data_IF_986213202107
#
_entry.id   IF_986213202107
#
_cell.length_a   1.000
_cell.length_b   1.000
_cell.length_c   1.000
_cell.angle_alpha   90.00
_cell.angle_beta   90.00
_cell.angle_gamma   90.00
#
_symmetry.space_group_name_H-M   'P 1'
#
loop_
_entity.id
_entity.type
_entity.pdbx_description
1 polymer ?
#
# COMPACT_ATOMS: atom_id res chain seq x y z
N UNK A 1 15.94 12.16 13.63
CA UNK A 1 15.07 11.67 13.05
C UNK A 1 15.30 10.86 11.89
N UNK A 2 14.41 9.82 10.90
CA UNK A 2 14.45 9.23 9.86
C UNK A 2 15.39 9.32 9.22
N UNK A 3 15.60 10.56 8.66
CA UNK A 3 16.30 11.30 7.55
C UNK A 3 17.98 10.91 7.97
N UNK A 4 18.46 10.92 9.25
CA UNK A 4 19.36 10.83 9.93
C UNK A 4 20.76 9.47 9.79
N UNK A 5 19.27 8.61 10.16
CA UNK A 5 19.55 6.96 10.11
C UNK A 5 19.75 6.36 9.20
N UNK A 6 18.98 7.09 7.21
CA UNK A 6 19.03 7.10 6.21
C UNK A 6 20.36 7.34 6.04
N UNK A 7 21.24 8.77 6.38
CA UNK A 7 22.44 8.99 5.81
C UNK A 7 23.56 8.26 6.19
N UNK A 8 23.32 8.05 7.53
CA UNK A 8 24.62 6.98 8.76
C UNK A 8 24.26 5.80 7.70
N UNK A 9 22.84 5.53 7.15
CA UNK A 9 23.35 3.77 6.37
C UNK A 9 23.53 3.70 4.77
N UNK A 10 23.47 5.15 4.50
CA UNK A 10 24.23 5.48 2.77
C UNK A 10 25.59 5.10 2.81
N UNK A 11 25.92 5.85 3.81
CA UNK A 11 27.73 6.18 4.24
C UNK A 11 27.82 4.58 4.94
N UNK A 12 27.51 4.26 5.38
CA UNK A 12 28.29 2.60 6.11
C UNK A 12 28.00 1.76 4.59
N UNK A 13 27.20 1.86 3.66
CA UNK A 13 26.87 1.18 2.26
C UNK A 13 27.75 1.88 0.97
N UNK A 14 28.68 3.21 1.21
CA UNK A 14 29.36 3.38 0.39
C UNK A 14 30.44 2.85 1.26
N UNK A 15 31.24 2.62 2.27
CA UNK A 15 31.98 2.49 3.13
C UNK A 15 31.85 0.71 2.94
N UNK A 16 31.13 0.14 2.96
CA UNK A 16 31.36 -1.34 2.55
C UNK A 16 30.16 -1.85 1.42
N UNK A 17 31.03 -1.32 0.12
CA UNK A 17 29.72 -1.97 -0.90
C UNK A 17 29.89 -3.52 -0.91
N UNK A 18 29.23 -4.14 -1.29
CA UNK A 18 28.43 -5.67 -1.35
C UNK A 18 28.93 -6.34 -0.13
N UNK A 19 28.00 -5.51 0.93
CA UNK A 19 28.28 -6.41 2.25
C UNK A 19 26.76 -7.06 2.31
N UNK A 20 26.96 -8.71 2.43
CA UNK A 20 25.55 -8.87 2.93
C UNK A 20 24.74 -8.56 4.06
N UNK A 21 25.65 -8.28 5.24
CA UNK A 21 25.39 -7.48 6.09
C UNK A 21 24.32 -5.99 5.92
N UNK A 22 25.07 -5.53 4.47
CA UNK A 22 23.99 -4.37 4.48
C UNK A 22 23.38 -4.55 3.46
N UNK A 23 23.03 -5.58 2.78
CA UNK A 23 21.71 -6.11 2.07
C UNK A 23 20.91 -6.16 3.63
N UNK A 24 21.22 -7.21 4.27
CA UNK A 24 20.03 -7.60 4.98
C UNK A 24 19.81 -5.90 5.83
N UNK A 25 20.24 -5.38 6.42
CA UNK A 25 20.24 -4.21 7.24
C UNK A 25 18.99 -3.39 6.07
N UNK A 26 19.78 -3.25 4.59
CA UNK A 26 18.86 -2.17 3.92
C UNK A 26 17.06 -3.17 3.85
N UNK A 27 17.18 -4.38 3.64
CA UNK A 27 16.04 -4.90 3.96
C UNK A 27 15.16 -4.31 5.01
N UNK A 28 15.75 -4.82 6.31
CA UNK A 28 14.87 -3.87 7.47
C UNK A 28 14.57 -3.07 7.56
N UNK A 29 15.28 -2.16 7.19
CA UNK A 29 15.06 -0.34 7.24
C UNK A 29 14.47 0.10 5.95
N UNK A 30 14.30 -0.75 5.22
CA UNK A 30 13.62 -0.32 3.00
C UNK A 30 12.28 0.94 3.74
N UNK A 31 11.81 0.82 4.63
CA UNK A 31 10.27 1.41 4.58
C UNK A 31 11.01 3.23 4.89
N UNK A 32 11.93 3.04 5.50
CA UNK A 32 12.47 4.80 5.88
C UNK A 32 13.34 5.08 5.10
N UNK A 33 13.93 5.04 3.54
CA UNK A 33 14.02 5.21 2.27
C UNK A 33 12.43 5.71 1.72
N UNK A 34 13.25 7.17 1.03
CA UNK A 34 12.74 7.59 0.18
C UNK A 34 13.03 6.44 -1.37
N UNK A 35 12.12 6.42 -2.66
CA UNK A 35 11.90 5.20 -2.90
C UNK A 35 13.38 5.53 -4.37
N UNK A 36 13.91 6.62 -4.47
CA UNK A 36 15.03 7.52 -5.05
C UNK A 36 16.24 6.98 -4.31
N UNK A 37 16.33 7.58 -3.00
CA UNK A 37 17.41 6.59 -2.28
C UNK A 37 17.63 5.74 -1.90
N UNK A 38 16.56 4.79 -2.29
CA UNK A 38 16.01 3.59 -2.05
C UNK A 38 16.93 2.77 -3.17
N UNK A 39 17.27 3.75 -4.31
CA UNK A 39 17.44 3.17 -5.56
C UNK A 39 18.82 3.46 -5.99
N UNK A 40 19.50 4.45 -5.30
CA UNK A 40 20.87 4.83 -4.91
C UNK A 40 21.63 3.73 -4.27
N UNK A 41 20.97 3.17 -3.10
CA UNK A 41 21.41 2.39 -2.51
C UNK A 41 21.61 0.96 -3.12
N UNK A 42 20.71 0.60 -3.88
CA UNK A 42 20.77 -0.58 -4.31
C UNK A 42 21.74 -0.18 -5.21
N UNK A 43 22.09 0.80 -6.26
CA UNK A 43 23.13 0.91 -7.04
C UNK A 43 24.58 0.83 -6.72
N UNK A 44 25.09 0.86 -5.45
CA UNK A 44 26.11 0.57 -4.61
C UNK A 44 26.43 -1.24 -4.29
N UNK A 45 25.28 -2.37 -4.99
CA UNK A 45 25.62 -3.33 -5.04
C UNK A 45 26.11 -3.54 -6.68
N UNK A 46 27.55 -4.28 -6.51
CA UNK A 46 27.66 -4.61 -7.56
C UNK A 46 28.23 -6.18 -8.00
N UNK A 47 28.04 -6.70 -7.09
CA UNK A 47 28.67 -8.30 -6.72
C UNK A 47 28.01 -8.84 -7.48
N UNK A 48 27.56 -9.77 -8.85
CA UNK A 48 26.62 -10.64 -8.97
C UNK A 48 25.85 -11.74 -7.80
N UNK A 49 26.86 -11.80 -6.99
CA UNK A 49 26.34 -13.41 -6.21
C UNK A 49 25.47 -12.35 -5.06
N UNK A 50 25.39 -10.63 -5.20
CA UNK A 50 24.13 -10.44 -4.08
C UNK A 50 23.34 -9.72 -5.17
N UNK A 51 23.35 -8.93 -6.21
CA UNK A 51 22.55 -8.78 -7.49
C UNK A 51 21.62 -10.03 -7.65
N UNK A 52 22.26 -11.27 -7.58
CA UNK A 52 21.60 -12.39 -7.73
C UNK A 52 20.60 -13.00 -6.40
N UNK A 53 21.05 -12.76 -5.26
CA UNK A 53 20.39 -12.81 -4.06
C UNK A 53 18.61 -12.38 -3.82
N UNK A 54 17.77 -13.69 -2.90
CA UNK A 54 16.33 -13.03 -2.96
C UNK A 54 16.39 -11.85 -2.53
N UNK A 55 17.05 -11.45 -1.12
CA UNK A 55 16.57 -10.26 -0.63
C UNK A 55 16.72 -8.71 -1.48
N UNK A 56 17.65 -9.18 -2.38
CA UNK A 56 18.16 -7.74 -3.76
C UNK A 56 16.77 -7.95 -4.12
N UNK A 57 16.51 -9.08 -5.22
CA UNK A 57 15.33 -9.13 -5.70
C UNK A 57 14.22 -8.08 -5.11
N UNK A 58 13.62 -9.02 -4.01
CA UNK A 58 12.66 -8.47 -3.14
C UNK A 58 13.06 -6.73 -2.87
N UNK A 59 14.00 -6.50 -2.26
CA UNK A 59 14.15 -4.87 -2.50
C UNK A 59 13.97 -4.22 -3.60
N UNK A 60 14.40 -4.80 -4.59
CA UNK A 60 13.91 -3.81 -6.25
C UNK A 60 12.69 -4.06 -6.43
N UNK A 61 11.98 -5.50 -6.26
CA UNK A 61 10.52 -5.89 -6.60
C UNK A 61 9.40 -4.75 -5.39
N UNK A 62 9.85 -4.46 -4.35
CA UNK A 62 9.41 -3.13 -3.30
C UNK A 62 9.43 -2.20 -3.54
N UNK A 63 10.56 -1.53 -4.19
CA UNK A 63 10.75 -0.45 -4.85
C UNK A 63 9.70 -0.22 -6.03
N UNK A 64 10.19 -0.78 -7.03
CA UNK A 64 9.55 -0.90 -8.26
C UNK A 64 7.52 -1.22 -7.78
N UNK A 65 7.24 -2.04 -6.93
CA UNK A 65 5.78 -1.68 -6.57
C UNK A 65 5.21 -0.27 -5.62
N UNK A 66 6.24 0.56 -4.87
CA UNK A 66 5.93 1.65 -4.44
C UNK A 66 5.73 2.55 -5.11
N UNK A 67 6.77 2.56 -6.43
CA UNK A 67 6.87 3.94 -7.02
C UNK A 67 5.70 3.64 -7.99
N UNK A 68 5.05 2.30 -8.77
CA UNK A 68 3.74 2.30 -9.72
C UNK A 68 2.35 2.58 -8.53
N UNK A 69 2.69 2.98 -7.44
CA UNK A 69 1.48 3.49 -6.70
C UNK A 69 1.93 5.05 -6.23
N UNK A 70 3.01 5.13 -6.47
CA UNK A 70 3.02 6.70 -6.06
C UNK A 70 3.06 7.77 -6.28
N UNK A 71 2.14 9.22 -5.59
CA UNK A 71 1.70 10.42 -6.62
C UNK A 71 1.87 10.78 -7.26
N UNK A 72 1.39 11.22 -8.26
CA UNK A 72 1.06 11.22 -9.76
C UNK A 72 1.10 10.21 -10.76
N UNK A 73 1.22 8.82 -10.15
CA UNK A 73 1.49 7.71 -11.20
C UNK A 73 -0.09 7.25 -11.23
N UNK A 74 -0.39 6.61 -12.38
CA UNK A 74 -2.00 6.17 -12.92
C UNK A 74 -2.01 5.06 -11.89
N UNK A 75 -2.98 4.83 -10.99
CA UNK A 75 -3.42 3.47 -10.49
C UNK A 75 -3.45 2.11 -11.18
N UNK A 76 -2.74 1.15 -10.99
CA UNK A 76 -3.22 -0.06 -11.54
C UNK A 76 -4.42 -0.40 -11.83
N UNK A 77 -5.23 -0.68 -12.62
CA UNK A 77 -6.51 -1.57 -12.48
C UNK A 77 -6.63 -2.79 -11.88
N UNK A 78 -7.41 -2.88 -10.89
CA UNK A 78 -8.45 -3.94 -10.31
C UNK A 78 -9.52 -3.99 -10.19
N UNK A 79 -10.34 -5.40 -9.91
CA UNK A 79 -11.99 -5.81 -9.51
C UNK A 79 -11.47 -6.28 -8.39
N UNK A 80 -12.51 -6.21 -7.89
CA UNK A 80 -12.70 -6.80 -6.88
C UNK A 80 -14.54 -6.98 -6.10
N UNK A 81 -14.87 -8.16 -5.70
CA UNK A 81 -16.01 -8.24 -5.09
C UNK A 81 -16.78 -7.36 -4.53
N UNK A 82 -17.80 -7.34 -4.92
CA UNK A 82 -18.54 -6.24 -3.72
C UNK A 82 -19.60 -6.81 -3.00
N UNK A 83 -20.34 -6.50 -2.20
CA UNK A 83 -21.27 -6.97 -1.14
C UNK A 83 -22.41 -8.11 -1.50
N UNK A 84 -22.70 -7.26 -2.92
CA UNK A 84 -23.71 -8.48 -4.50
C UNK A 84 -23.26 -9.74 -4.77
N UNK A 85 -21.84 -9.37 -4.77
CA UNK A 85 -20.83 -10.85 -5.25
C UNK A 85 -20.83 -10.03 -7.08
N UNK A 86 -20.90 -8.80 -6.77
CA UNK A 86 -20.65 -8.29 -8.48
C UNK A 86 -19.17 -7.57 -8.31
N UNK A 87 -18.65 -8.02 -9.96
CA UNK A 87 -17.13 -7.59 -9.96
C UNK A 87 -17.05 -6.02 -9.52
N UNK A 88 -16.44 -5.39 -9.02
CA UNK A 88 -16.72 -3.55 -9.74
C UNK A 88 -14.93 -3.68 -10.00
N UNK A 89 -14.85 -2.71 -10.83
CA UNK A 89 -13.51 -2.40 -11.10
C UNK A 89 -12.72 -1.09 -11.16
N UNK A 90 -11.63 -0.53 -10.66
CA UNK A 90 -11.71 0.83 -10.50
C UNK A 90 -11.79 1.56 -11.37
N UNK A 91 -11.64 1.32 -12.91
CA UNK A 91 -11.55 1.98 -13.66
C UNK A 91 -12.96 2.49 -14.07
N UNK A 92 -13.59 1.70 -13.03
CA UNK A 92 -15.67 2.59 -13.49
C UNK A 92 -15.58 3.90 -13.06
N UNK A 93 -14.58 4.29 -11.73
CA UNK A 93 -14.49 5.41 -10.79
C UNK A 93 -13.73 6.87 -11.95
N UNK A 94 -13.10 6.10 -13.25
CA UNK A 94 -12.96 7.85 -13.92
C UNK A 94 -13.29 8.83 -13.32
N UNK A 95 -12.39 9.71 -13.34
CA UNK A 95 -13.62 11.52 -13.56
C UNK A 95 -13.56 11.34 -12.38
N UNK A 96 -13.97 10.68 -11.39
CA UNK A 96 -13.89 11.04 -9.82
C UNK A 96 -12.75 11.06 -8.98
N UNK A 97 -13.02 12.17 -7.95
CA UNK A 97 -11.75 11.62 -6.93
C UNK A 97 -12.25 10.62 -5.93
N UNK A 98 -11.28 9.40 -5.92
CA UNK A 98 -11.26 8.27 -5.52
C UNK A 98 -10.61 8.38 -3.64
N UNK A 99 -11.08 8.10 -2.88
CA UNK A 99 -10.31 7.59 -1.26
C UNK A 99 -10.44 5.63 -1.60
N UNK A 100 -9.56 5.28 -1.45
CA UNK A 100 -9.36 4.00 -1.36
C UNK A 100 -8.53 3.87 -0.04
N UNK A 101 -9.85 3.45 0.74
CA UNK A 101 -9.49 2.84 2.32
C UNK A 101 -9.55 1.31 2.40
N UNK A 102 -8.30 1.33 3.09
CA UNK A 102 -7.98 -0.41 3.42
C UNK A 102 -8.29 -0.33 5.26
N UNK A 103 -9.33 -0.91 4.95
CA UNK A 103 -9.54 -1.86 6.29
C UNK A 103 -9.82 -3.18 6.98
N UNK A 104 -10.27 -3.52 8.19
CA UNK A 104 -10.60 -4.71 8.87
C UNK A 104 -11.34 -4.34 9.55
N UNK A 105 -12.41 -5.74 9.90
CA UNK A 105 -13.47 -5.47 11.31
C UNK A 105 -12.47 -5.37 12.45
N UNK A 106 -11.67 -5.88 12.32
CA UNK A 106 -10.63 -6.45 13.59
C UNK A 106 -9.26 -5.28 13.66
N UNK A 107 -9.03 -4.07 13.04
CA UNK A 107 -7.89 -3.06 12.69
C UNK A 107 -8.99 -1.63 13.65
N UNK A 108 -8.60 -1.65 14.90
CA UNK A 108 -9.07 -0.70 15.58
C UNK A 108 -8.75 0.78 14.94
N UNK A 109 -7.22 1.04 14.93
CA UNK A 109 -7.38 2.38 14.03
C UNK A 109 -8.04 2.18 12.85
N UNK A 110 -8.36 1.61 12.04
CA UNK A 110 -9.21 2.10 10.74
C UNK A 110 -10.18 2.04 11.25
N UNK A 111 -10.90 1.34 12.34
CA UNK A 111 -12.51 1.87 12.60
C UNK A 111 -12.25 3.44 12.94
N UNK A 112 -11.42 3.90 14.25
CA UNK A 112 -11.22 4.82 14.68
C UNK A 112 -10.87 6.44 13.67
N UNK A 113 -10.69 6.44 12.11
CA UNK A 113 -10.42 7.04 11.25
C UNK A 113 -12.00 7.35 10.25
N UNK A 114 -13.21 6.35 10.76
CA UNK A 114 -14.34 6.33 9.96
C UNK A 114 -14.86 7.67 10.07
N UNK A 115 -14.85 8.22 11.34
CA UNK A 115 -16.14 9.39 11.18
C UNK A 115 -15.44 10.48 10.51
N UNK A 116 -14.03 10.83 10.19
CA UNK A 116 -13.10 11.38 9.44
C UNK A 116 -13.52 10.96 7.85
N UNK A 117 -13.80 9.60 7.24
CA UNK A 117 -14.20 9.40 5.85
C UNK A 117 -15.38 9.59 5.64
N UNK A 118 -16.65 9.49 6.62
CA UNK A 118 -17.71 9.86 6.87
C UNK A 118 -18.16 11.42 6.35
N UNK A 119 -17.27 12.34 6.98
CA UNK A 119 -17.24 13.21 6.75
C UNK A 119 -16.61 14.09 5.73
N UNK A 120 -15.90 13.47 4.88
CA UNK A 120 -15.29 13.29 3.56
C UNK A 120 -16.32 13.19 3.04
N UNK A 121 -16.87 12.40 2.89
CA UNK A 121 -17.93 11.82 2.07
C UNK A 121 -19.03 12.99 1.90
N UNK A 122 -19.49 13.32 3.05
CA UNK A 122 -20.85 14.00 3.12
C UNK A 122 -20.46 15.27 2.69
N UNK A 123 -19.07 16.43 2.70
CA UNK A 123 -18.68 17.00 2.27
C UNK A 123 -18.36 17.09 0.66
N UNK A 124 -17.74 15.82 0.18
CA UNK A 124 -17.46 16.00 -1.30
C UNK A 124 -17.68 15.30 -2.48
N UNK A 125 -19.31 13.74 -1.89
CA UNK A 125 -19.54 13.52 -2.47
C UNK A 125 -19.93 13.83 -3.85
N UNK A 126 -21.03 15.00 -3.66
CA UNK A 126 -21.77 15.64 -4.73
C UNK A 126 -20.76 16.73 -5.71
N UNK A 127 -19.58 16.35 -5.24
CA UNK A 127 -18.20 17.37 -5.73
C UNK A 127 -17.52 15.62 -7.07
N UNK A 128 -18.20 15.17 -6.88
CA UNK A 128 -17.12 13.64 -7.44
C UNK A 128 -16.47 13.25 -7.33
N UNK A 129 -16.47 13.15 -5.52
CA UNK A 129 -15.88 12.30 -4.98
C UNK A 129 -16.21 10.56 -4.40
N UNK A 130 -15.84 9.91 -4.42
CA UNK A 130 -16.24 8.79 -4.04
C UNK A 130 -15.32 7.60 -2.90
N UNK A 131 -15.83 7.45 -2.17
CA UNK A 131 -14.98 6.22 -1.02
C UNK A 131 -15.07 4.87 -1.99
N UNK A 132 -14.31 4.35 -2.01
CA UNK A 132 -14.31 2.59 -2.52
C UNK A 132 -13.31 1.98 -1.00
N UNK A 133 -13.86 1.64 -0.13
CA UNK A 133 -13.91 0.64 1.11
C UNK A 133 -13.71 -0.18 0.99
N UNK A 134 -12.30 -1.06 1.23
CA UNK A 134 -11.85 -2.16 0.54
C UNK A 134 -11.37 -3.48 2.22
N UNK A 135 -11.98 -3.83 2.67
CA UNK A 135 -12.00 -4.63 3.75
C UNK A 135 -11.37 -6.65 3.01
N UNK A 136 -9.61 -6.05 4.57
CA UNK A 136 -9.03 -7.57 4.19
C UNK A 136 -10.13 -8.79 5.04
N UNK A 137 -11.26 -8.30 5.75
CA UNK A 137 -11.46 -9.33 5.88
C UNK A 137 -11.40 -11.03 5.59
N UNK A 138 -11.58 -12.12 5.94
CA UNK A 138 -11.58 -13.19 5.95
C UNK A 138 -12.92 -14.03 6.12
N UNK A 139 -13.62 -13.30 7.03
CA UNK A 139 -15.29 -13.61 6.83
C UNK A 139 -16.11 -12.76 6.52
N UNK A 140 -16.72 -13.04 5.50
CA UNK A 140 -17.99 -12.39 5.45
C UNK A 140 -18.49 -11.74 6.10
N UNK A 141 -19.31 -12.48 7.30
CA UNK A 141 -19.56 -12.06 8.27
C UNK A 141 -19.46 -11.24 9.21
N UNK A 142 -18.19 -11.19 9.48
CA UNK A 142 -17.36 -10.17 10.35
C UNK A 142 -17.26 -8.75 9.36
N UNK A 143 -17.11 -8.47 8.48
CA UNK A 143 -17.65 -7.77 7.31
C UNK A 143 -18.26 -7.02 7.12
N UNK A 144 -19.24 -7.94 6.45
CA UNK A 144 -20.59 -7.53 6.83
C UNK A 144 -21.30 -6.71 8.14
N UNK A 145 -21.08 -7.48 9.40
CA UNK A 145 -21.49 -6.85 10.74
C UNK A 145 -20.83 -5.46 10.50
N UNK A 146 -19.62 -5.60 10.97
CA UNK A 146 -18.58 -4.42 10.76
C UNK A 146 -19.29 -2.88 9.79
N UNK A 147 -19.37 -3.37 8.71
CA UNK A 147 -20.08 -2.24 7.98
C UNK A 147 -21.29 -2.15 8.29
N UNK A 148 -22.08 -2.59 9.05
CA UNK A 148 -23.51 -2.17 9.29
C UNK A 148 -23.13 -1.57 11.19
N UNK A 149 -22.52 -2.33 11.71
CA UNK A 149 -22.53 -1.03 12.76
C UNK A 149 -21.80 -0.10 12.78
N UNK A 150 -20.71 0.28 11.49
CA UNK A 150 -20.13 1.46 10.90
C UNK A 150 -20.62 2.29 9.96
N UNK A 151 -21.87 1.89 9.68
CA UNK A 151 -22.91 2.79 9.06
C UNK A 151 -22.46 2.87 7.61
N UNK A 152 -21.26 1.98 6.93
CA UNK A 152 -20.56 1.99 5.72
C UNK A 152 -21.53 1.52 4.81
N UNK A 153 -22.65 1.43 4.76
CA UNK A 153 -23.59 1.16 3.45
C UNK A 153 -23.73 1.81 2.07
N UNK A 154 -23.54 3.08 2.32
CA UNK A 154 -23.56 4.26 1.17
C UNK A 154 -22.06 4.36 0.71
N UNK A 155 -20.88 4.11 1.53
CA UNK A 155 -19.60 3.22 0.52
C UNK A 155 -20.12 2.24 -0.43
N UNK A 156 -18.60 2.33 -1.87
CA UNK A 156 -18.61 1.40 -2.48
C UNK A 156 -17.74 -0.06 -1.42
N UNK A 157 -18.45 -0.78 -0.88
CA UNK A 157 -17.37 -1.78 -0.24
C UNK A 157 -17.51 -3.07 -0.99
N UNK A 158 -16.08 -3.07 -0.95
CA UNK A 158 -15.55 -4.22 -1.84
C UNK A 158 -14.78 -5.25 -0.61
N UNK A 159 -14.19 -6.25 -1.11
CA UNK A 159 -13.84 -7.10 -0.35
C UNK A 159 -12.14 -7.72 -0.71
N UNK A 160 -11.02 -7.49 -0.32
CA UNK A 160 -10.02 -8.72 -0.97
C UNK A 160 -9.51 -9.86 -0.65
N UNK A 161 -10.11 -10.73 -0.58
CA UNK A 161 -10.21 -12.19 0.27
C UNK A 161 -9.00 -12.96 -0.45
N UNK A 162 -8.33 -12.49 -1.61
CA UNK A 162 -6.96 -13.07 -2.04
C UNK A 162 -5.89 -12.23 -2.23
N UNK A 163 -5.87 -11.29 -1.54
CA UNK A 163 -4.68 -10.92 -1.31
C UNK A 163 -4.61 -9.54 -3.04
N UNK A 164 -5.21 -9.51 -3.56
CA UNK A 164 -4.88 -8.91 -4.88
C UNK A 164 -4.07 -7.61 -4.28
N UNK A 165 -4.72 -6.63 -4.03
CA UNK A 165 -4.12 -5.09 -3.57
C UNK A 165 -2.78 -5.60 -2.70
N UNK A 166 -2.49 -6.25 -1.84
CA UNK A 166 -0.95 -7.05 -1.49
C UNK A 166 -0.07 -6.68 -2.34
N UNK A 167 -0.52 -7.43 -3.63
CA UNK A 167 0.35 -7.84 -5.20
C UNK A 167 0.64 -6.57 -5.33
N UNK A 168 -0.66 -5.30 -5.27
CA UNK A 168 -0.25 -4.08 -6.13
C UNK A 168 0.21 -2.86 -5.30
N UNK A 169 -0.40 -2.88 -4.79
CA UNK A 169 0.05 -1.51 -3.00
C UNK A 169 1.16 -2.05 -1.98
N UNK A 170 1.86 -3.50 -2.54
CA UNK A 170 2.76 -4.18 -1.27
C UNK A 170 2.17 -3.56 -0.05
N UNK A 171 1.05 -4.05 0.45
CA UNK A 171 0.33 -3.68 1.71
C UNK A 171 0.20 -5.11 2.89
#
# INVERSE_FOLDING_TARGET
GDAFKEGVMMDMLVKFPNSRAMLMILNNERKRFSMDRLGEALSLFDSPELIGHPLYKELVAYREAVMKTSVGQVVPDFSLPSMNGEEVAIRSFRGKYVLLDFWASWCGPCIGEMPNVHKAYDLLHDKGFEVISISTDRKESDWRKAMKEKQMEHFVNLRDTKGVLHEIFNR
#
